data_IF_485396001800
#
_entry.id   IF_485396001800
#
_cell.length_a   1.000
_cell.length_b   1.000
_cell.length_c   1.000
_cell.angle_alpha   90.00
_cell.angle_beta   90.00
_cell.angle_gamma   90.00
#
_symmetry.space_group_name_H-M   'P 1'
#
loop_
_entity.id
_entity.type
_entity.pdbx_description
1 polymer ?
#
# COMPACT_ATOMS: atom_id res chain seq x y z
N UNK A 1 -2.21 -3.26 19.69
CA UNK A 1 -1.77 -1.96 18.61
C UNK A 1 -0.45 -2.36 17.41
N UNK A 2 0.15 -1.73 17.98
CA UNK A 2 1.54 -1.82 17.31
C UNK A 2 1.99 -3.54 16.84
N UNK A 3 1.61 -4.45 17.65
CA UNK A 3 1.85 -5.94 16.89
C UNK A 3 1.47 -6.61 16.12
N UNK A 4 0.25 -6.14 15.62
CA UNK A 4 -0.95 -6.82 14.53
C UNK A 4 -0.87 -5.87 13.28
N UNK A 5 -0.09 -4.68 13.29
CA UNK A 5 -0.47 -4.21 12.14
C UNK A 5 1.16 -3.76 11.81
N UNK A 6 2.20 -4.05 12.67
CA UNK A 6 4.07 -3.79 12.35
C UNK A 6 3.92 -4.77 10.67
N UNK A 7 3.62 -6.01 10.90
CA UNK A 7 3.67 -7.13 9.52
C UNK A 7 3.54 -6.24 8.87
N UNK A 8 2.26 -5.99 8.75
CA UNK A 8 1.69 -4.90 6.88
C UNK A 8 2.33 -4.06 6.96
N UNK A 9 2.64 -3.14 7.88
CA UNK A 9 3.54 -1.41 7.65
C UNK A 9 4.45 -1.43 7.09
N UNK A 10 5.14 -3.20 7.48
CA UNK A 10 7.03 -3.07 7.00
C UNK A 10 6.78 -3.75 5.52
N UNK A 11 5.98 -4.20 5.26
CA UNK A 11 5.44 -4.69 3.85
C UNK A 11 5.08 -3.56 2.80
N UNK A 12 4.35 -2.43 3.61
CA UNK A 12 3.66 -1.69 2.44
C UNK A 12 5.09 -0.33 2.42
N UNK A 13 5.92 -0.18 3.76
CA UNK A 13 7.20 0.27 3.79
C UNK A 13 8.10 -0.18 2.83
N UNK A 14 8.29 -1.69 2.46
CA UNK A 14 9.23 -2.02 1.92
C UNK A 14 8.81 -1.92 0.29
N UNK A 15 7.44 -2.27 -0.40
CA UNK A 15 6.97 -1.69 -1.84
C UNK A 15 7.45 -0.32 -1.98
N UNK A 16 7.09 0.89 -0.74
CA UNK A 16 7.64 2.21 -1.05
C UNK A 16 8.67 2.07 -1.61
N UNK A 17 10.05 1.73 -0.94
CA UNK A 17 10.74 1.64 -0.70
C UNK A 17 11.43 1.38 -2.23
N UNK A 18 10.98 -0.08 -2.75
CA UNK A 18 11.15 -0.50 -4.04
C UNK A 18 10.71 0.10 -5.15
N UNK A 19 9.70 1.07 -4.66
CA UNK A 19 9.21 1.94 -6.05
C UNK A 19 10.28 2.68 -6.14
N UNK A 20 10.38 3.57 -5.08
CA UNK A 20 11.80 4.89 -5.33
C UNK A 20 12.97 4.84 -6.15
N UNK A 21 13.33 2.92 -6.14
CA UNK A 21 14.38 2.57 -6.84
C UNK A 21 14.23 2.55 -8.51
N UNK A 22 12.53 2.19 -8.45
CA UNK A 22 12.26 1.75 -9.97
C UNK A 22 11.46 0.12 -10.17
N UNK A 23 10.76 -0.19 -10.67
CA UNK A 23 10.49 -1.21 -10.96
C UNK A 23 9.45 -1.73 -12.16
N UNK A 24 9.65 -2.85 -12.96
CA UNK A 24 8.90 -3.46 -13.69
C UNK A 24 7.53 -3.58 -13.06
N UNK A 25 6.60 -4.06 -14.25
CA UNK A 25 4.98 -4.05 -13.79
C UNK A 25 5.21 -5.92 -13.00
N UNK A 26 5.75 -6.35 -13.69
CA UNK A 26 5.66 -7.58 -12.68
C UNK A 26 6.57 -7.97 -11.45
N UNK A 27 7.50 -7.19 -10.98
CA UNK A 27 8.14 -7.05 -9.86
C UNK A 27 7.05 -5.85 -8.94
N UNK A 28 5.94 -4.90 -9.62
CA UNK A 28 5.47 -3.87 -8.91
C UNK A 28 4.37 -5.52 -8.55
N UNK A 29 3.63 -5.67 -9.46
CA UNK A 29 2.69 -6.68 -9.45
C UNK A 29 2.68 -7.82 -8.09
N UNK A 30 4.11 -8.70 -8.08
CA UNK A 30 4.20 -9.10 -7.30
C UNK A 30 4.79 -8.76 -6.22
N UNK A 31 4.72 -7.38 -5.62
CA UNK A 31 5.27 -7.31 -4.45
C UNK A 31 3.92 -6.67 -3.89
N UNK A 32 3.00 -5.88 -4.69
CA UNK A 32 1.39 -5.60 -4.24
C UNK A 32 1.27 -6.88 -3.69
N UNK A 33 1.30 -8.32 -4.50
CA UNK A 33 0.41 -9.56 -3.76
C UNK A 33 1.23 -9.85 -2.81
N UNK A 34 2.26 -9.64 -2.60
CA UNK A 34 3.11 -10.02 -0.87
C UNK A 34 2.62 -8.93 0.03
N UNK A 35 2.04 -7.71 -0.41
CA UNK A 35 1.36 -6.62 0.70
C UNK A 35 -0.02 -7.85 0.75
N UNK A 36 -0.60 -8.07 -0.29
CA UNK A 36 -2.06 -8.44 -0.27
C UNK A 36 -2.14 -9.56 0.65
N UNK A 37 -1.37 -10.63 0.68
CA UNK A 37 -0.93 -11.93 1.41
C UNK A 37 -0.88 -11.51 3.21
N UNK A 38 -0.28 -10.48 3.47
CA UNK A 38 0.05 -9.88 4.60
C UNK A 38 -1.06 -9.30 5.43
N UNK A 39 -1.68 -8.47 4.42
CA UNK A 39 -3.46 -7.94 5.03
C UNK A 39 -4.22 -9.03 5.04
N UNK A 40 -4.46 -9.84 4.30
CA UNK A 40 -5.05 -10.93 4.69
C UNK A 40 -4.89 -12.00 5.64
N UNK A 41 -4.15 -11.92 5.85
CA UNK A 41 -3.12 -12.66 7.61
C UNK A 41 -3.49 -11.58 8.43
N UNK A 42 -4.09 -10.32 8.60
CA UNK A 42 -3.80 -9.61 9.58
C UNK A 42 -5.38 -9.38 10.15
N UNK A 43 -5.68 -9.56 11.19
CA UNK A 43 -6.51 -10.02 11.98
C UNK A 43 -7.67 -8.38 12.98
N UNK A 44 -8.15 -8.06 12.06
CA UNK A 44 -8.63 -6.77 12.12
C UNK A 44 -10.39 -6.67 12.61
N UNK A 45 -10.86 -7.91 12.68
CA UNK A 45 -12.14 -8.28 12.93
C UNK A 45 -11.79 -8.54 14.50
N UNK A 46 -10.66 -9.33 15.17
CA UNK A 46 -10.56 -9.21 16.56
C UNK A 46 -9.95 -8.12 17.06
N UNK A 47 -9.96 -6.99 16.43
CA UNK A 47 -9.46 -5.85 16.90
C UNK A 47 -10.62 -4.75 18.01
N UNK A 48 -10.69 -4.87 18.83
CA UNK A 48 -11.86 -4.34 19.81
C UNK A 48 -11.50 -2.29 20.28
N UNK A 49 -10.25 -2.15 19.69
CA UNK A 49 -9.26 -0.79 19.86
C UNK A 49 -9.57 0.10 18.57
N UNK A 50 -10.89 0.61 18.70
CA UNK A 50 -11.47 1.43 17.23
C UNK A 50 -10.35 2.45 17.16
N UNK A 51 -9.55 3.11 18.72
CA UNK A 51 -8.59 3.97 18.00
C UNK A 51 -7.29 3.42 16.85
N UNK A 52 -6.94 2.28 17.57
CA UNK A 52 -5.94 1.34 17.03
C UNK A 52 -6.47 1.44 15.20
N UNK A 53 -7.48 1.28 14.66
CA UNK A 53 -8.52 0.50 13.72
C UNK A 53 -8.15 2.06 13.29
N UNK A 54 -8.74 3.31 13.76
CA UNK A 54 -8.78 4.22 13.36
C UNK A 54 -7.13 4.86 12.63
N UNK A 55 -6.34 4.81 13.70
CA UNK A 55 -5.24 5.45 13.43
C UNK A 55 -4.20 4.92 12.50
N UNK A 56 -3.84 3.34 12.73
CA UNK A 56 -3.18 2.53 12.05
C UNK A 56 -4.04 2.02 10.88
N UNK A 57 -5.18 0.97 11.15
CA UNK A 57 -5.65 -0.40 10.27
C UNK A 57 -6.37 0.63 8.52
N UNK A 58 -7.36 1.67 9.44
CA UNK A 58 -7.40 2.14 7.95
C UNK A 58 -6.75 2.97 7.02
N UNK A 59 -5.63 3.61 7.77
CA UNK A 59 -4.84 3.93 6.92
C UNK A 59 -3.61 2.85 5.99
N UNK A 60 -3.24 2.07 6.73
CA UNK A 60 -3.17 0.60 5.80
C UNK A 60 -3.37 0.10 4.42
N UNK A 61 -4.98 -0.12 5.10
CA UNK A 61 -6.06 -0.31 4.24
C UNK A 61 -5.70 0.41 2.31
N UNK A 62 -5.92 2.03 3.03
CA UNK A 62 -5.83 2.47 1.97
C UNK A 62 -4.77 2.92 1.43
N UNK A 63 -3.55 2.21 2.10
CA UNK A 63 -2.29 2.43 1.33
C UNK A 63 -2.54 1.20 0.12
N UNK A 64 -2.82 0.00 0.73
CA UNK A 64 -2.74 -1.70 0.01
C UNK A 64 -3.66 -0.94 -1.22
N UNK A 65 -4.68 -0.45 -1.03
CA UNK A 65 -5.77 0.24 -1.81
C UNK A 65 -5.43 0.73 -3.07
N UNK A 66 -4.59 1.95 -2.60
CA UNK A 66 -4.19 2.91 -3.58
C UNK A 66 -2.69 2.13 -4.69
N UNK A 67 -2.07 1.21 -3.87
CA UNK A 67 -1.01 0.27 -5.24
C UNK A 67 -1.85 -0.70 -6.02
N UNK A 68 -3.17 -1.06 -5.02
CA UNK A 68 -3.89 -2.30 -6.25
C UNK A 68 -4.09 -1.07 -7.34
N UNK A 69 -5.29 0.16 -7.19
CA UNK A 69 -5.51 0.70 -8.26
C UNK A 69 -4.61 1.12 -9.16
N UNK A 70 -3.31 1.38 -8.93
CA UNK A 70 -2.24 1.81 -9.44
C UNK A 70 -1.65 0.28 -10.08
N UNK A 71 -1.36 -0.45 -9.82
CA UNK A 71 -1.49 -2.02 -10.69
C UNK A 71 -2.76 -2.30 -11.79
N UNK A 72 -3.96 -1.91 -11.23
CA UNK A 72 -5.09 -2.17 -12.00
C UNK A 72 -4.87 -1.05 -13.25
N UNK A 73 -4.47 0.27 -12.91
CA UNK A 73 -3.96 1.26 -13.98
C UNK A 73 -3.08 0.77 -14.84
N UNK A 74 -1.75 0.45 -14.62
CA UNK A 74 -0.66 -0.04 -15.44
C UNK A 74 -0.78 -1.48 -16.12
N UNK A 75 -2.23 -2.52 -15.63
CA UNK A 75 -2.25 -3.37 -16.06
C UNK A 75 -3.12 -2.65 -17.24
N UNK A 76 -4.16 -2.46 -17.53
CA UNK A 76 -5.00 -1.77 -18.01
C UNK A 76 -4.04 -1.31 -19.11
N UNK A 77 -3.24 -0.41 -19.03
CA UNK A 77 -2.25 -0.18 -20.42
C UNK A 77 -2.26 -1.26 -21.49
N UNK A 78 -1.71 -2.35 -20.96
CA UNK A 78 -1.55 -3.89 -22.03
C UNK A 78 -2.74 -3.82 -22.58
N UNK A 79 -4.03 -3.36 -22.45
CA UNK A 79 -5.27 -3.79 -23.38
C UNK A 79 -4.94 -2.71 -24.64
N UNK A 80 -4.95 -1.36 -23.62
CA UNK A 80 -4.87 -0.62 -24.67
C UNK A 80 -3.63 0.08 -25.65
N UNK A 81 -3.82 -0.54 -26.98
CA UNK A 81 -3.08 0.18 -27.99
C UNK A 81 -1.97 1.41 -28.13
N UNK A 82 -2.76 2.23 -27.60
CA UNK A 82 -2.38 3.78 -27.67
C UNK A 82 -1.97 3.81 -26.50
N UNK A 83 -1.70 2.89 -25.50
CA UNK A 83 -0.72 3.52 -24.06
C UNK A 83 0.54 3.52 -24.15
N UNK A 84 1.14 3.77 -23.53
CA UNK A 84 2.49 4.03 -23.09
C UNK A 84 2.84 3.77 -21.51
N UNK A 85 4.02 3.54 -21.49
CA UNK A 85 4.30 4.01 -19.87
C UNK A 85 4.18 5.43 -19.38
N UNK A 86 4.63 6.31 -20.34
CA UNK A 86 5.18 7.62 -20.21
C UNK A 86 2.96 8.23 -19.98
N UNK A 87 2.57 7.77 -20.95
CA UNK A 87 1.18 8.01 -20.38
C UNK A 87 0.28 8.16 -19.23
N UNK A 88 -0.11 6.99 -19.02
CA UNK A 88 0.08 6.37 -17.80
C UNK A 88 0.91 6.66 -16.12
N UNK A 89 2.43 7.09 -16.43
CA UNK A 89 3.02 7.73 -15.16
C UNK A 89 2.37 8.54 -14.69
N UNK A 90 1.63 9.70 -15.10
CA UNK A 90 0.90 10.45 -13.78
C UNK A 90 -0.05 10.00 -12.70
N UNK A 91 -0.72 8.53 -13.75
CA UNK A 91 -1.69 8.29 -12.84
C UNK A 91 -0.97 7.26 -11.93
N UNK A 92 0.02 6.37 -12.26
CA UNK A 92 0.21 5.89 -11.68
C UNK A 92 1.45 6.15 -10.05
N UNK A 93 1.97 7.39 -10.62
CA UNK A 93 2.48 8.23 -9.05
C UNK A 93 1.42 9.21 -8.32
N UNK A 94 0.29 9.43 -8.83
CA UNK A 94 -0.62 10.61 -7.98
C UNK A 94 -0.89 8.96 -7.30
N UNK A 95 -1.12 7.64 -7.61
CA UNK A 95 -1.74 6.58 -6.86
C UNK A 95 -0.77 6.25 -5.43
N UNK A 96 0.93 5.89 -5.89
CA UNK A 96 1.37 6.03 -5.45
C UNK A 96 1.96 7.22 -4.53
N UNK A 97 2.09 8.03 -4.33
CA UNK A 97 1.91 9.03 -3.63
C UNK A 97 0.76 9.11 -2.48
N UNK A 98 -0.31 8.76 -2.89
CA UNK A 98 -1.30 8.89 -2.12
C UNK A 98 -1.49 7.26 -0.86
N UNK A 99 -0.77 6.42 -1.90
CA UNK A 99 -0.52 5.18 -0.92
C UNK A 99 0.76 5.47 0.13
N UNK A 100 1.60 6.09 0.25
CA UNK A 100 3.12 6.54 0.83
C UNK A 100 2.31 7.54 2.15
N UNK A 101 1.56 8.50 1.06
CA UNK A 101 0.93 9.48 2.29
C UNK A 101 0.43 8.48 3.23
N UNK A 102 -0.92 7.55 3.47
CA UNK A 102 -1.44 6.54 3.68
C UNK A 102 -0.56 6.12 4.88
N UNK A 103 0.71 5.18 4.39
CA UNK A 103 1.62 4.62 5.06
C UNK A 103 2.40 5.66 6.34
N UNK A 104 2.59 6.70 6.31
CA UNK A 104 3.12 7.58 6.94
C UNK A 104 1.84 7.93 8.22
N UNK A 105 1.03 8.24 7.66
CA UNK A 105 0.15 8.31 8.53
C UNK A 105 -0.25 7.19 9.28
N UNK A 106 -0.11 5.56 8.62
CA UNK A 106 0.02 4.51 9.84
C UNK A 106 0.84 4.33 10.93
N UNK A 107 2.24 4.61 9.93
CA UNK A 107 3.36 4.72 11.13
C UNK A 107 3.12 5.25 12.02
N UNK A 108 3.33 6.87 11.79
CA UNK A 108 2.43 8.23 12.65
C UNK A 108 1.61 7.59 13.58
N UNK A 109 0.47 6.76 13.57
CA UNK A 109 -0.64 6.52 14.22
C UNK A 109 0.05 5.08 15.30
N UNK A 110 0.90 4.39 14.39
CA UNK A 110 1.30 3.30 15.51
C UNK A 110 2.12 4.01 16.51
N UNK A 111 3.28 4.80 16.32
CA UNK A 111 3.98 5.41 16.89
C UNK A 111 3.31 6.37 18.22
N UNK A 112 2.59 7.28 17.96
CA UNK A 112 1.74 7.69 19.01
C UNK A 112 1.00 6.65 20.05
N UNK A 113 1.16 5.60 19.62
CA UNK A 113 0.65 4.54 20.29
C UNK A 113 1.61 3.53 21.48
N UNK A 114 2.75 3.93 20.82
CA UNK A 114 3.87 3.19 21.92
C UNK A 114 3.75 3.95 23.40
N UNK A 115 4.11 3.20 24.19
CA UNK A 115 4.37 3.70 25.76
C UNK A 115 5.50 4.15 25.76
#
# INVERSE_FOLDING_TARGET
CSSTFTGLLKELQSLGSRLDIGLSYDEYTNAVGDVKVVYDQTDFAGLDDLDCLSAAGLPLERALNQYVKASNVWGACFDDYACSNDSIRPELQKHWSKASASVELADGGLADMEP
#
